data_IF_319139888369
#
_entry.id   IF_319139888369
#
_cell.length_a   1.000
_cell.length_b   1.000
_cell.length_c   1.000
_cell.angle_alpha   90.00
_cell.angle_beta   90.00
_cell.angle_gamma   90.00
#
_symmetry.space_group_name_H-M   'P 1'
#
loop_
_entity.id
_entity.type
_entity.pdbx_description
1 polymer ?
#
# COMPACT_ATOMS: atom_id res chain seq x y z
N UNK A 1 21.09 -41.00 -10.99
CA UNK A 1 21.73 -40.28 -9.75
C UNK A 1 21.14 -39.40 -9.56
N UNK A 2 20.04 -38.99 -8.34
CA UNK A 2 19.88 -37.56 -7.95
C UNK A 2 20.25 -36.98 -7.35
N UNK A 3 21.83 -36.06 -7.64
CA UNK A 3 22.24 -35.17 -6.76
C UNK A 3 21.19 -35.27 -5.59
N UNK A 4 21.62 -35.04 -4.23
CA UNK A 4 21.26 -34.86 -2.91
C UNK A 4 21.50 -33.50 -2.95
N UNK A 5 21.00 -32.34 -3.79
CA UNK A 5 21.40 -31.08 -3.17
C UNK A 5 21.29 -30.66 -1.77
N UNK A 6 22.40 -30.71 -1.16
CA UNK A 6 22.53 -30.04 0.13
C UNK A 6 21.64 -28.84 0.83
N UNK A 7 20.45 -29.28 1.47
CA UNK A 7 20.13 -28.21 1.47
C UNK A 7 20.38 -27.17 2.45
N UNK A 8 20.13 -26.14 1.92
CA UNK A 8 21.18 -24.86 2.57
C UNK A 8 20.56 -24.61 4.08
N UNK A 9 21.53 -24.54 4.99
CA UNK A 9 21.39 -24.52 6.78
C UNK A 9 20.01 -23.91 6.78
N UNK A 10 19.40 -23.96 8.06
CA UNK A 10 18.03 -22.97 7.89
C UNK A 10 18.44 -22.22 8.55
N UNK A 11 19.56 -21.17 9.27
CA UNK A 11 20.11 -20.08 9.29
C UNK A 11 20.73 -19.15 8.22
N UNK A 12 20.73 -19.83 7.11
CA UNK A 12 21.14 -19.26 5.66
C UNK A 12 19.83 -19.07 4.93
N UNK A 13 18.78 -19.94 5.50
CA UNK A 13 17.20 -19.21 4.45
C UNK A 13 16.76 -18.35 5.65
N UNK A 14 16.76 -18.12 6.95
CA UNK A 14 16.40 -17.25 7.58
C UNK A 14 16.69 -15.33 7.56
N UNK A 15 18.16 -15.90 7.14
CA UNK A 15 19.02 -14.39 6.84
C UNK A 15 18.57 -13.74 5.62
N UNK A 16 18.60 -15.46 4.42
CA UNK A 16 18.49 -14.02 3.74
C UNK A 16 17.40 -13.54 3.56
N UNK A 17 15.65 -14.41 4.20
CA UNK A 17 14.80 -13.87 3.67
C UNK A 17 14.68 -12.74 5.00
N UNK A 18 15.19 -12.19 5.95
CA UNK A 18 15.35 -11.10 6.65
C UNK A 18 15.37 -10.37 6.02
N UNK A 19 17.28 -9.98 5.70
CA UNK A 19 17.54 -9.37 4.95
C UNK A 19 17.00 -8.71 3.28
N UNK A 20 16.24 -9.87 2.88
CA UNK A 20 15.14 -9.29 1.82
C UNK A 20 13.48 -8.21 2.43
N UNK A 21 13.75 -8.74 3.48
CA UNK A 21 12.63 -7.89 4.31
C UNK A 21 13.22 -6.57 4.37
N UNK A 22 14.11 -6.32 4.85
CA UNK A 22 14.70 -4.78 5.53
C UNK A 22 14.80 -4.09 4.08
N UNK A 23 14.27 -4.27 3.08
CA UNK A 23 14.21 -3.01 1.96
C UNK A 23 12.63 -2.80 1.70
N UNK A 24 12.04 -3.68 2.31
CA UNK A 24 10.58 -3.86 1.27
C UNK A 24 9.55 -2.41 2.33
N UNK A 25 9.83 -1.95 3.19
CA UNK A 25 8.80 -0.84 3.56
C UNK A 25 9.43 0.40 2.78
N UNK A 26 10.64 0.78 2.53
CA UNK A 26 11.18 2.27 1.78
C UNK A 26 10.83 1.81 0.22
N UNK A 27 10.66 0.60 -0.84
CA UNK A 27 10.38 0.41 -1.84
C UNK A 27 8.79 0.13 -2.27
N UNK A 28 7.82 -0.01 -0.45
CA UNK A 28 6.49 -0.33 -1.10
C UNK A 28 5.97 0.69 -0.43
N UNK A 29 6.92 1.56 0.08
CA UNK A 29 5.98 3.18 0.45
C UNK A 29 6.16 4.42 -0.43
N UNK A 30 7.19 4.43 -0.60
CA UNK A 30 8.20 5.82 -2.09
C UNK A 30 7.35 5.42 -3.03
N UNK A 31 6.47 4.39 -3.96
CA UNK A 31 6.24 4.30 -5.17
C UNK A 31 4.95 5.00 -5.01
N UNK A 32 3.83 4.03 -3.49
CA UNK A 32 2.48 4.45 -3.53
C UNK A 32 2.57 5.85 -3.25
N UNK A 33 3.22 6.52 -2.45
CA UNK A 33 3.48 8.19 -2.49
C UNK A 33 3.93 8.76 -3.25
N UNK A 34 4.33 8.37 -4.35
CA UNK A 34 5.00 8.85 -5.78
C UNK A 34 3.70 9.05 -6.68
N UNK A 35 3.01 8.40 -6.43
CA UNK A 35 2.07 7.57 -7.16
C UNK A 35 1.15 9.00 -7.10
N UNK A 36 0.65 9.59 -5.61
CA UNK A 36 -0.23 10.57 -5.45
C UNK A 36 0.51 12.03 -5.71
N UNK A 37 1.71 12.06 -5.38
CA UNK A 37 2.52 13.35 -5.89
C UNK A 37 2.75 13.56 -7.42
N UNK A 38 2.82 12.30 -8.01
CA UNK A 38 2.76 12.55 -9.37
C UNK A 38 1.63 13.51 -9.97
N UNK A 39 0.32 12.62 -9.48
CA UNK A 39 -0.93 13.45 -10.04
C UNK A 39 -0.99 14.94 -9.73
N UNK A 40 -0.80 14.91 -8.49
CA UNK A 40 -0.90 16.24 -7.98
C UNK A 40 0.60 17.72 -8.56
N UNK A 41 1.00 17.04 -9.18
CA UNK A 41 2.36 17.74 -9.72
C UNK A 41 1.83 17.92 -11.33
N UNK A 42 0.78 17.22 -11.57
CA UNK A 42 0.26 17.17 -12.71
C UNK A 42 -0.62 18.32 -12.90
N UNK A 43 -1.42 17.98 -12.45
CA UNK A 43 -2.54 19.43 -11.44
C UNK A 43 -1.90 20.59 -10.94
N UNK A 44 -0.54 21.36 -11.59
CA UNK A 44 -0.14 22.34 -10.85
C UNK A 44 -0.26 22.65 -9.13
N UNK A 45 -0.46 21.67 -8.18
CA UNK A 45 -0.38 22.16 -6.88
C UNK A 45 0.50 22.70 -6.20
N UNK A 46 0.58 24.34 -5.87
CA UNK A 46 1.29 25.03 -5.27
C UNK A 46 2.01 23.90 -4.45
N UNK A 47 3.52 24.60 -3.48
CA UNK A 47 3.83 23.62 -2.55
C UNK A 47 4.14 22.91 -1.78
N UNK A 48 4.16 21.93 -3.16
CA UNK A 48 4.01 20.28 -3.28
C UNK A 48 5.49 19.63 -2.67
N UNK A 49 5.25 18.33 -1.69
CA UNK A 49 6.81 17.51 -1.40
C UNK A 49 6.43 16.42 -1.38
N UNK A 50 7.15 15.66 -1.36
CA UNK A 50 7.00 14.36 -1.50
C UNK A 50 7.86 13.92 0.12
N UNK A 51 7.27 13.51 1.34
CA UNK A 51 7.43 13.04 2.08
C UNK A 51 7.64 11.67 2.35
N UNK A 52 8.72 11.24 3.37
CA UNK A 52 9.05 9.71 3.60
C UNK A 52 7.70 8.91 4.12
N UNK A 53 6.28 9.35 4.34
CA UNK A 53 5.15 8.51 4.72
C UNK A 53 3.96 9.32 3.69
N UNK A 54 3.88 10.60 3.33
CA UNK A 54 2.69 11.00 2.67
C UNK A 54 3.43 12.09 1.27
N UNK A 55 2.44 12.65 1.14
CA UNK A 55 2.93 14.03 0.01
C UNK A 55 2.03 14.90 0.80
N UNK A 56 2.57 16.34 1.17
CA UNK A 56 2.17 17.44 1.60
C UNK A 56 1.31 18.22 0.38
N UNK A 57 -0.60 17.97 1.01
CA UNK A 57 -1.73 18.53 0.57
C UNK A 57 -2.23 18.92 1.44
N UNK A 58 -1.92 20.00 1.82
CA UNK A 58 -3.20 20.35 3.19
C UNK A 58 -4.36 20.63 2.38
N UNK A 59 -5.57 19.88 2.45
CA UNK A 59 -6.76 19.44 1.95
C UNK A 59 -7.38 20.02 3.56
N UNK A 60 -7.63 20.85 4.05
CA UNK A 60 -8.46 20.93 5.32
C UNK A 60 -9.25 21.20 4.99
N UNK A 61 -9.15 22.49 4.49
CA UNK A 61 -10.42 23.39 3.78
C UNK A 61 -11.51 22.76 2.78
N UNK A 62 -10.69 22.06 2.37
CA UNK A 62 -11.30 21.24 1.05
C UNK A 62 -12.34 19.94 1.82
N UNK A 63 -11.33 18.96 2.45
CA UNK A 63 -12.42 18.12 3.25
C UNK A 63 -13.28 18.56 4.22
N UNK A 64 -13.06 19.70 4.87
CA UNK A 64 -14.01 20.10 5.53
C UNK A 64 -15.03 20.72 4.67
N UNK A 65 -15.30 21.15 3.37
CA UNK A 65 -16.05 21.43 2.65
C UNK A 65 -17.36 19.89 2.24
N UNK A 66 -16.67 18.90 1.93
CA UNK A 66 -16.80 17.73 1.41
C UNK A 66 -17.65 16.83 3.11
N UNK A 67 -17.11 17.07 3.51
CA UNK A 67 -17.57 17.05 5.23
C UNK A 67 -19.15 17.67 5.48
N UNK A 68 -19.31 19.12 5.04
CA UNK A 68 -20.80 19.48 5.20
C UNK A 68 -21.34 19.19 3.46
N UNK A 69 -20.96 18.09 2.85
CA UNK A 69 -21.47 17.98 1.90
C UNK A 69 -21.62 19.01 0.20
N UNK A 70 -20.75 20.48 1.27
CA UNK A 70 -20.68 21.90 -0.21
C UNK A 70 -19.57 21.12 -1.10
N UNK A 71 -19.83 20.82 -1.63
CA UNK A 71 -19.05 20.33 -3.25
C UNK A 71 -19.08 21.43 -3.91
N UNK A 72 -20.07 22.24 -4.29
CA UNK A 72 -19.28 23.54 -4.35
C UNK A 72 -18.32 24.42 -4.30
N UNK A 73 -18.59 25.04 -2.92
CA UNK A 73 -17.11 24.92 -2.37
C UNK A 73 -15.72 24.27 -2.28
N UNK A 74 -16.16 23.18 -1.83
CA UNK A 74 -15.25 21.77 -2.40
C UNK A 74 -14.38 22.42 -3.54
N UNK A 75 -15.40 22.03 -4.65
CA UNK A 75 -14.88 22.13 -6.52
C UNK A 75 -13.67 23.86 -5.99
N UNK A 76 -14.14 24.85 -5.64
CA UNK A 76 -13.43 26.31 -5.62
C UNK A 76 -12.21 25.92 -5.40
N UNK A 77 -12.09 25.40 -4.42
CA UNK A 77 -10.64 24.96 -3.58
C UNK A 77 -9.89 24.13 -4.66
N UNK A 78 -10.33 22.72 -4.90
CA UNK A 78 -9.26 21.75 -5.89
C UNK A 78 -10.54 21.12 -6.88
N UNK A 79 -10.18 20.79 -7.81
CA UNK A 79 -11.24 19.97 -9.06
C UNK A 79 -11.10 18.66 -8.66
N UNK A 80 -12.43 18.28 -7.52
CA UNK A 80 -12.70 16.91 -6.94
C UNK A 80 -12.31 16.09 -7.92
N UNK A 81 -12.83 15.81 -9.16
CA UNK A 81 -11.88 14.57 -10.23
C UNK A 81 -10.49 14.11 -10.29
N UNK A 82 -9.78 15.24 -9.52
CA UNK A 82 -8.19 15.44 -9.45
C UNK A 82 -7.87 15.45 -8.31
N UNK A 83 -8.83 15.35 -7.10
CA UNK A 83 -8.51 14.94 -5.77
C UNK A 83 -8.26 13.18 -5.55
N UNK A 84 -9.60 13.46 -6.69
CA UNK A 84 -10.12 11.53 -6.27
C UNK A 84 -8.90 11.12 -6.94
N UNK A 85 -8.59 11.51 -8.42
CA UNK A 85 -7.65 10.69 -9.07
C UNK A 85 -6.07 10.77 -8.11
N UNK A 86 -5.75 11.90 -7.44
CA UNK A 86 -4.62 11.39 -6.74
C UNK A 86 -5.00 10.72 -5.74
N UNK A 87 -5.85 10.42 -4.70
CA UNK A 87 -6.32 9.66 -4.06
C UNK A 87 -6.04 7.76 -4.60
N UNK A 88 -6.62 8.31 -6.00
CA UNK A 88 -6.62 6.54 -6.35
C UNK A 88 -4.76 6.53 -7.01
N UNK A 89 -4.28 6.84 -7.28
CA UNK A 89 -2.92 6.81 -7.64
C UNK A 89 -2.31 6.06 -6.90
N UNK A 90 -2.15 6.44 -5.30
CA UNK A 90 -1.38 5.73 -4.65
C UNK A 90 -1.71 4.01 -4.56
N UNK A 91 -2.58 3.74 -4.43
CA UNK A 91 -3.33 2.42 -4.84
C UNK A 91 -3.07 1.89 -5.88
N UNK A 92 -3.39 1.86 -7.18
CA UNK A 92 -2.70 1.68 -8.61
C UNK A 92 -1.11 2.16 -8.40
N UNK A 93 -0.49 2.55 -8.05
CA UNK A 93 1.14 2.77 -8.42
C UNK A 93 1.34 1.02 -7.37
N UNK A 94 0.85 1.16 -5.87
CA UNK A 94 1.03 -0.32 -5.49
C UNK A 94 0.68 -1.40 -6.34
N UNK A 95 -0.35 -1.42 -7.05
CA UNK A 95 -0.71 -2.61 -8.27
C UNK A 95 0.29 -3.10 -9.09
N UNK A 96 0.99 -1.69 -9.68
CA UNK A 96 1.76 -1.78 -10.58
C UNK A 96 3.27 -2.14 -9.93
N UNK A 97 3.55 -1.97 -8.46
CA UNK A 97 4.58 -2.34 -7.99
C UNK A 97 4.70 -3.79 -8.02
N UNK A 98 3.41 -4.33 -7.56
CA UNK A 98 3.22 -5.81 -7.31
C UNK A 98 3.42 -6.46 -8.20
N UNK A 99 2.81 -6.16 -9.27
CA UNK A 99 3.02 -6.65 -10.73
C UNK A 99 4.10 -6.82 -11.12
N UNK A 100 4.87 -5.61 -10.94
CA UNK A 100 6.44 -5.37 -11.24
C UNK A 100 7.06 -6.42 -10.36
N UNK A 101 7.17 -6.73 -9.59
CA UNK A 101 7.54 -7.87 -8.43
C UNK A 101 7.58 -9.20 -8.95
N UNK A 102 6.23 -9.79 -9.29
CA UNK A 102 5.99 -10.78 -9.68
C UNK A 102 6.41 -11.33 -11.08
N UNK A 103 6.51 -10.22 -12.28
CA UNK A 103 7.06 -10.11 -13.06
C UNK A 103 8.75 -10.33 -12.84
N UNK A 104 9.27 -9.87 -12.39
CA UNK A 104 10.88 -9.91 -12.02
C UNK A 104 11.23 -11.64 -11.37
N UNK A 105 10.30 -11.97 -10.42
CA UNK A 105 10.01 -13.15 -9.75
C UNK A 105 9.90 -14.41 -10.36
N UNK A 106 9.29 -13.78 -11.70
CA UNK A 106 9.11 -15.30 -12.88
C UNK A 106 10.50 -15.00 -14.06
N UNK A 107 10.93 -13.70 -14.08
CA UNK A 107 12.27 -13.65 -14.92
C UNK A 107 13.79 -13.81 -14.66
N UNK A 108 14.03 -13.13 -13.34
CA UNK A 108 15.30 -12.85 -12.72
C UNK A 108 15.81 -14.23 -11.90
N UNK A 109 14.80 -14.82 -11.27
CA UNK A 109 14.66 -15.94 -9.87
C UNK A 109 14.15 -15.25 -9.29
N UNK A 110 13.90 -15.94 -8.03
CA UNK A 110 12.86 -15.12 -7.02
C UNK A 110 14.23 -14.61 -5.96
N UNK A 111 13.97 -13.38 -6.30
CA UNK A 111 14.55 -12.84 -4.54
C UNK A 111 13.46 -12.33 -3.17
N UNK A 112 13.97 -12.90 -2.23
CA UNK A 112 13.79 -12.72 -1.04
C UNK A 112 13.32 -10.82 -0.89
N UNK A 113 13.95 -10.38 -1.51
CA UNK A 113 13.49 -8.89 -1.67
C UNK A 113 12.51 -8.43 -2.76
N UNK A 114 12.04 -9.12 -3.81
CA UNK A 114 10.68 -8.90 -4.59
C UNK A 114 9.47 -9.23 -4.15
N UNK A 115 9.80 -10.92 -3.16
CA UNK A 115 8.74 -11.20 -2.53
C UNK A 115 8.08 -10.37 -1.18
N UNK A 116 8.87 -9.87 -0.59
CA UNK A 116 9.04 -8.99 0.46
C UNK A 116 8.52 -7.51 0.34
N UNK A 117 9.09 -7.09 -0.84
CA UNK A 117 8.00 -6.01 -1.17
C UNK A 117 6.72 -6.02 -1.53
N UNK A 118 6.56 -6.79 -2.33
CA UNK A 118 5.15 -6.93 -3.36
C UNK A 118 4.30 -7.47 -1.68
N UNK A 119 4.06 -8.32 -1.06
CA UNK A 119 3.82 -8.63 0.38
C UNK A 119 3.58 -7.29 1.38
N UNK A 120 5.11 -6.77 1.57
CA UNK A 120 4.92 -5.64 2.25
C UNK A 120 3.63 -4.36 1.38
N UNK A 121 4.05 -4.23 0.22
CA UNK A 121 2.76 -3.11 -0.45
C UNK A 121 1.36 -3.84 -0.38
N UNK A 122 1.18 -4.61 -0.41
CA UNK A 122 -0.39 -5.59 -0.20
C UNK A 122 -0.77 -5.35 1.10
N UNK A 123 -0.11 -5.29 2.24
CA UNK A 123 -0.27 -4.77 4.15
C UNK A 123 -0.85 -3.86 4.24
N UNK A 124 -0.92 -2.87 3.38
CA UNK A 124 -1.21 -1.41 3.29
C UNK A 124 -3.29 -1.38 3.29
N UNK A 125 -2.93 -2.02 2.14
CA UNK A 125 -4.79 -2.36 2.12
C UNK A 125 -5.50 -2.75 3.70
N UNK A 126 -4.96 -3.03 4.49
CA UNK A 126 -5.45 -3.43 5.84
C UNK A 126 -6.85 -2.86 6.64
N UNK A 127 -6.48 -1.86 6.42
CA UNK A 127 -7.43 -0.37 7.64
C UNK A 127 -8.51 -0.77 6.25
N UNK A 128 -8.75 -0.55 5.09
CA UNK A 128 -9.83 -0.77 4.31
C UNK A 128 -10.35 -1.86 4.09
N UNK A 129 -9.40 -2.60 4.22
CA UNK A 129 -10.06 -4.33 4.07
C UNK A 129 -10.88 -4.08 5.61
N UNK A 130 -10.88 -4.45 6.71
CA UNK A 130 -11.50 -4.05 7.73
C UNK A 130 -12.59 -2.85 8.02
N UNK A 131 -12.38 -2.39 7.35
CA UNK A 131 -13.34 -1.05 7.28
C UNK A 131 -14.63 -1.31 6.22
N UNK A 132 -14.06 -2.37 5.00
CA UNK A 132 -15.47 -2.57 4.08
C UNK A 132 -15.94 -4.08 4.65
N UNK A 133 -15.11 -4.71 5.32
CA UNK A 133 -15.69 -5.76 5.84
C UNK A 133 -16.91 -5.53 6.92
N UNK A 134 -16.60 -4.37 7.78
CA UNK A 134 -17.25 -3.91 8.82
C UNK A 134 -18.78 -3.29 7.68
N UNK A 135 -18.39 -2.74 6.65
CA UNK A 135 -19.90 -2.26 6.06
C UNK A 135 -20.40 -3.19 5.48
N UNK A 136 -20.01 -3.91 5.19
CA UNK A 136 -20.64 -5.31 4.36
C UNK A 136 -21.65 -6.11 5.48
N UNK A 137 -21.39 -6.19 6.85
CA UNK A 137 -21.73 -7.32 8.02
C UNK A 137 -22.09 -6.54 9.02
N UNK A 138 -21.93 -4.94 9.23
CA UNK A 138 -22.44 -4.37 10.32
C UNK A 138 -23.82 -3.13 9.54
N UNK A 139 -24.79 -3.09 9.45
CA UNK A 139 -26.06 -1.88 8.86
C UNK A 139 -25.64 -0.86 9.73
N UNK A 140 -25.25 -0.65 10.95
CA UNK A 140 -25.37 0.26 12.21
C UNK A 140 -24.16 1.22 11.65
N UNK A 141 -23.59 1.15 10.88
CA UNK A 141 -22.14 1.69 10.96
C UNK A 141 -22.47 2.47 10.32
N UNK A 142 -21.65 4.64 9.95
CA UNK A 142 -22.19 5.39 10.07
C UNK A 142 -21.98 5.60 8.49
N UNK A 143 -22.45 6.09 7.36
CA UNK A 143 -22.30 7.01 6.43
C UNK A 143 -20.55 6.93 6.13
N UNK A 144 -20.28 6.96 4.89
CA UNK A 144 -18.71 7.00 4.34
C UNK A 144 -18.43 8.33 5.19
N UNK A 145 -19.25 9.29 5.28
CA UNK A 145 -18.65 10.60 5.20
C UNK A 145 -18.60 11.03 7.00
N UNK A 146 -19.53 10.59 7.40
CA UNK A 146 -19.57 10.35 8.80
C UNK A 146 -18.31 9.70 9.54
N UNK A 147 -17.54 8.48 8.67
CA UNK A 147 -16.67 7.66 9.10
C UNK A 147 -15.67 8.37 8.69
N UNK A 148 -15.07 8.99 7.71
CA UNK A 148 -14.40 10.09 7.22
C UNK A 148 -14.21 11.40 8.27
N UNK A 149 -15.35 11.73 8.90
CA UNK A 149 -15.25 12.79 9.85
C UNK A 149 -14.99 11.90 11.42
N UNK A 150 -15.16 10.72 11.33
CA UNK A 150 -14.86 10.46 12.84
C UNK A 150 -13.65 9.75 12.80
N UNK A 151 -12.44 10.17 12.01
CA UNK A 151 -10.85 9.86 11.78
C UNK A 151 -10.75 8.22 10.54
N UNK A 152 -11.73 7.86 9.88
CA UNK A 152 -11.31 6.93 9.08
C UNK A 152 -10.55 7.78 8.08
N UNK A 153 -9.23 7.13 7.63
CA UNK A 153 -8.36 8.17 6.52
C UNK A 153 -7.93 7.66 5.96
N UNK A 154 -8.43 6.82 4.79
CA UNK A 154 -7.64 5.98 3.74
C UNK A 154 -7.80 6.05 1.99
N UNK A 155 -7.32 6.05 1.53
CA UNK A 155 -7.61 6.35 -0.21
C UNK A 155 -8.86 5.60 -0.74
N UNK A 156 -9.08 4.43 -0.68
CA UNK A 156 -9.86 3.71 -1.26
C UNK A 156 -11.65 4.54 -0.67
N UNK A 157 -11.70 5.20 0.95
CA UNK A 157 -12.70 5.93 1.17
C UNK A 157 -13.00 7.47 0.87
N UNK A 158 -11.71 8.00 0.35
CA UNK A 158 -11.49 9.24 -0.20
C UNK A 158 -12.07 9.34 -1.54
N UNK A 159 -12.04 8.16 -2.36
CA UNK A 159 -12.39 7.96 -3.23
C UNK A 159 -13.58 7.24 -3.31
N UNK A 160 -14.00 6.59 -2.69
CA UNK A 160 -15.32 6.62 -2.84
C UNK A 160 -16.29 7.83 -2.40
N UNK A 161 -15.91 8.44 -1.62
CA UNK A 161 -16.54 10.01 -0.82
C UNK A 161 -16.65 10.48 -2.36
N UNK A 162 -15.77 10.47 -3.07
CA UNK A 162 -15.39 11.95 -3.96
C UNK A 162 -16.09 11.19 -5.46
N UNK A 163 -16.41 10.00 -5.83
CA UNK A 163 -16.82 9.38 -7.01
C UNK A 163 -18.24 8.86 -6.93
N UNK A 164 -18.74 8.58 -5.30
CA UNK A 164 -19.77 8.13 -5.51
C UNK A 164 -19.43 5.87 -5.74
N UNK A 165 -18.33 5.63 -6.10
CA UNK A 165 -18.30 4.33 -5.65
C UNK A 165 -17.96 3.56 -4.45
N UNK A 166 -19.13 2.54 -4.31
CA UNK A 166 -18.49 2.05 -3.29
C UNK A 166 -17.37 1.35 -2.39
N UNK A 167 -17.44 2.18 -1.04
CA UNK A 167 -15.80 1.54 -1.14
C UNK A 167 -15.81 -0.08 -0.93
N UNK A 168 -17.05 -0.78 -0.60
CA UNK A 168 -16.48 -2.42 -0.60
C UNK A 168 -15.85 -2.99 -2.30
N UNK A 169 -16.80 -2.02 -3.34
CA UNK A 169 -16.13 -2.49 -4.83
C UNK A 169 -14.38 -2.41 -4.72
N UNK A 170 -14.41 -1.22 -4.38
CA UNK A 170 -12.70 -0.95 -4.50
C UNK A 170 -11.92 -1.69 -3.47
N UNK A 171 -12.21 -1.74 -2.50
CA UNK A 171 -11.34 -2.61 -1.69
C UNK A 171 -11.71 -4.27 -1.83
N UNK A 172 -12.87 -4.66 -2.32
CA UNK A 172 -12.96 -6.23 -3.03
C UNK A 172 -12.07 -6.04 -4.35
N UNK A 173 -11.91 -5.23 -5.23
CA UNK A 173 -10.96 -4.89 -5.97
C UNK A 173 -9.59 -5.35 -5.85
N UNK A 174 -8.98 -4.83 -4.76
CA UNK A 174 -8.07 -4.54 -4.34
C UNK A 174 -7.65 -6.10 -3.34
N UNK A 175 -8.49 -6.60 -2.82
CA UNK A 175 -8.56 -7.94 -1.88
C UNK A 175 -8.54 -9.50 -3.06
N UNK A 176 -9.37 -9.38 -4.12
CA UNK A 176 -9.19 -10.40 -4.94
C UNK A 176 -7.71 -9.98 -5.77
N UNK A 177 -7.15 -9.09 -5.78
CA UNK A 177 -5.74 -8.54 -6.95
C UNK A 177 -4.84 -9.29 -6.28
N UNK A 178 -4.84 -8.87 -4.71
CA UNK A 178 -3.85 -9.24 -3.55
C UNK A 178 -4.07 -10.28 -3.33
N UNK A 179 -5.30 -11.32 -3.24
CA UNK A 179 -5.27 -12.91 -3.32
C UNK A 179 -4.70 -13.72 -4.46
N UNK A 180 -4.91 -13.02 -5.37
CA UNK A 180 -4.33 -13.88 -6.94
C UNK A 180 -2.61 -13.74 -6.36
N UNK A 181 -2.39 -12.36 -6.44
CA UNK A 181 -0.77 -12.27 -6.81
C UNK A 181 0.42 -12.89 -5.72
N UNK A 182 -0.76 -12.39 -4.11
CA UNK A 182 -0.19 -12.98 -3.17
C UNK A 182 -0.42 -14.59 -3.25
N UNK A 183 -0.95 -15.60 -3.37
CA UNK A 183 -1.18 -17.23 -3.83
C UNK A 183 0.22 -17.69 -5.14
N UNK A 184 0.24 -16.50 -6.13
CA UNK A 184 1.56 -16.95 -7.07
C UNK A 184 2.63 -16.63 -6.34
N UNK A 185 2.99 -15.32 -5.60
CA UNK A 185 4.12 -15.46 -4.29
C UNK A 185 4.79 -16.41 -4.04
N UNK A 186 3.61 -17.17 -3.82
CA UNK A 186 3.98 -18.57 -2.49
C UNK A 186 4.47 -19.18 -3.39
N UNK A 187 4.90 -19.33 -4.35
CA UNK A 187 5.93 -20.66 -5.30
C UNK A 187 6.88 -20.04 -5.09
N UNK A 188 7.31 -19.38 -4.66
CA UNK A 188 8.92 -18.52 -4.87
C UNK A 188 9.19 -18.69 -3.28
N UNK A 189 8.66 -19.08 -2.35
CA UNK A 189 9.09 -19.61 -1.26
C UNK A 189 9.41 -21.07 -0.98
N UNK A 190 10.69 -21.17 -0.45
CA UNK A 190 11.84 -22.51 -0.26
C UNK A 190 10.82 -23.53 0.45
N UNK A 191 10.60 -24.62 -0.68
CA UNK A 191 9.49 -25.57 0.49
C UNK A 191 10.42 -26.17 1.00
N UNK A 192 9.59 -26.72 1.59
CA UNK A 192 9.94 -27.16 3.24
C UNK A 192 10.66 -26.31 4.47
N UNK A 193 10.53 -25.33 4.00
CA UNK A 193 11.07 -24.10 4.58
C UNK A 193 10.42 -23.10 4.72
N UNK A 194 8.77 -22.89 4.14
CA UNK A 194 8.54 -21.88 3.66
C UNK A 194 7.87 -21.02 4.80
N UNK A 195 7.48 -21.50 6.31
CA UNK A 195 7.42 -20.80 7.62
C UNK A 195 8.47 -20.08 8.10
N UNK A 196 9.58 -20.89 8.00
CA UNK A 196 11.34 -19.83 8.19
C UNK A 196 11.55 -18.59 7.77
N UNK A 197 11.22 -19.10 6.26
CA UNK A 197 11.64 -17.88 5.71
C UNK A 197 10.59 -16.92 5.41
N UNK A 198 9.22 -17.40 5.62
CA UNK A 198 7.83 -16.39 5.63
C UNK A 198 7.39 -15.40 7.18
N UNK A 199 8.45 -16.02 8.17
CA UNK A 199 8.71 -15.53 9.41
C UNK A 199 10.01 -14.23 9.54
N UNK A 200 10.73 -14.96 8.99
CA UNK A 200 12.26 -13.89 8.94
C UNK A 200 11.90 -12.87 8.00
N UNK A 201 11.21 -12.88 6.96
CA UNK A 201 10.85 -12.00 6.08
C UNK A 201 9.77 -10.86 6.64
N UNK A 202 8.62 -10.88 6.97
CA UNK A 202 7.91 -10.47 8.22
C UNK A 202 8.50 -9.35 8.98
N UNK A 203 9.64 -10.55 10.01
CA UNK A 203 10.73 -9.92 11.23
C UNK A 203 11.20 -8.37 10.82
N UNK A 204 12.05 -9.16 9.53
CA UNK A 204 12.70 -8.12 8.35
C UNK A 204 11.66 -7.14 8.23
N UNK A 205 10.76 -7.14 7.57
CA UNK A 205 9.95 -6.24 7.01
C UNK A 205 9.53 -5.35 8.38
N UNK A 206 9.13 -6.20 9.77
CA UNK A 206 9.09 -4.81 10.65
C UNK A 206 10.05 -4.06 11.17
N UNK A 207 11.11 -4.65 10.97
CA UNK A 207 12.29 -3.79 11.14
C UNK A 207 13.11 -2.79 9.89
N UNK A 208 12.35 -3.41 9.00
CA UNK A 208 12.29 -2.01 7.82
C UNK A 208 11.60 -0.79 8.22
N UNK A 209 10.39 -1.12 8.34
CA UNK A 209 9.37 -0.41 8.57
C UNK A 209 9.90 0.98 9.99
N UNK A 210 10.01 0.06 11.10
CA UNK A 210 10.35 1.18 12.10
C UNK A 210 12.00 1.76 11.64
N UNK A 211 13.25 0.89 10.81
CA UNK A 211 14.10 1.86 10.37
C UNK A 211 13.76 2.83 9.48
N UNK A 212 12.89 2.73 8.83
CA UNK A 212 12.74 3.76 8.12
C UNK A 212 11.68 4.98 8.62
N UNK A 213 10.56 4.77 9.03
CA UNK A 213 9.48 5.53 9.80
C UNK A 213 9.93 6.27 10.61
N UNK A 214 10.94 6.19 11.40
CA UNK A 214 11.64 6.45 12.79
C UNK A 214 13.29 7.02 12.43
N UNK A 215 14.03 6.52 11.35
CA UNK A 215 14.95 7.21 11.14
C UNK A 215 15.43 7.75 9.80
N UNK A 216 15.29 6.59 9.22
CA UNK A 216 15.82 6.83 7.55
C UNK A 216 14.45 7.79 6.62
N UNK A 217 13.60 7.52 6.99
CA UNK A 217 12.61 8.45 6.15
C UNK A 217 12.76 9.82 6.17
N UNK A 218 12.92 10.33 7.66
CA UNK A 218 12.91 11.33 8.41
C UNK A 218 14.14 12.04 7.53
N UNK A 219 15.44 11.09 7.10
CA UNK A 219 16.35 11.85 7.17
C UNK A 219 16.69 11.80 5.21
N UNK A 220 15.90 11.07 4.18
CA UNK A 220 16.06 11.26 3.25
C UNK A 220 15.27 12.12 2.31
N UNK A 221 13.99 12.22 3.47
CA UNK A 221 12.70 12.71 2.78
C UNK A 221 12.00 14.19 3.81
N UNK A 222 11.78 15.36 3.57
CA UNK A 222 11.24 15.92 4.56
C UNK A 222 9.73 15.44 5.66
#
# INVERSE_FOLDING_TARGET
MTEIVASDPLWRTALRWFFGGLVAAPLGILPHELGHYLVLLALGVPDLALHFVGVTWDLEEFWLAVWREDYATAATIAPLWGVALSDAAGPLATYALVLTCCYGCAVWRPYPALVAVAYFAQARIRIAAEYAWRRLFNNELPSDLEAMAAGANFDELRVAVLTGIPVPLLVGFALVFLAATGTWLLRYLPRGRRIVAALSMVVGMIVSLVAYAGYVGPWLLP
#
